data_IF_190561497764
#
_entry.id   IF_190561497764
#
_cell.length_a   1.000
_cell.length_b   1.000
_cell.length_c   1.000
_cell.angle_alpha   90.00
_cell.angle_beta   90.00
_cell.angle_gamma   90.00
#
_symmetry.space_group_name_H-M   'P 1'
#
loop_
_entity.id
_entity.type
_entity.pdbx_description
1 polymer ?
#
# COMPACT_ATOMS: atom_id res chain seq x y z
N UNK A 1 -14.33 -14.96 5.41
CA UNK A 1 -13.08 -13.81 5.92
C UNK A 1 -12.47 -12.97 5.41
N UNK A 2 -11.87 -13.93 4.44
CA UNK A 2 -11.31 -12.55 3.01
C UNK A 2 -12.40 -11.53 2.59
N UNK A 3 -13.82 -12.08 2.17
CA UNK A 3 -14.93 -10.90 1.85
C UNK A 3 -14.87 -9.88 2.87
N UNK A 4 -14.90 -10.08 4.09
CA UNK A 4 -15.22 -9.24 4.80
C UNK A 4 -13.99 -8.24 4.90
N UNK A 5 -12.68 -8.22 4.77
CA UNK A 5 -11.96 -7.52 5.20
C UNK A 5 -11.94 -6.64 3.63
N UNK A 6 -12.06 -7.52 2.28
CA UNK A 6 -12.34 -6.65 1.07
C UNK A 6 -13.67 -5.94 1.43
N UNK A 7 -14.41 -6.33 1.75
CA UNK A 7 -15.59 -5.02 2.02
C UNK A 7 -15.17 -3.64 2.76
N UNK A 8 -14.75 -3.95 4.04
CA UNK A 8 -14.11 -3.14 4.92
C UNK A 8 -12.94 -2.37 3.90
N UNK A 9 -12.02 -3.37 3.41
CA UNK A 9 -11.01 -2.15 2.88
C UNK A 9 -11.54 -1.24 1.56
N UNK A 10 -12.88 -2.16 0.91
CA UNK A 10 -13.56 -1.29 -0.14
C UNK A 10 -14.39 -0.14 0.41
N UNK A 11 -14.72 -0.02 1.48
CA UNK A 11 -15.59 0.90 2.04
C UNK A 11 -14.41 2.23 2.48
N UNK A 12 -13.35 2.08 2.61
CA UNK A 12 -12.32 3.13 2.82
C UNK A 12 -11.03 3.24 1.71
N UNK A 13 -11.36 2.86 0.23
CA UNK A 13 -10.74 2.56 -0.53
C UNK A 13 -11.61 3.15 -1.88
N UNK A 14 -10.80 3.78 -2.99
CA UNK A 14 -11.59 4.32 -4.19
C UNK A 14 -10.87 3.15 -5.18
N UNK A 15 -11.59 2.85 -6.18
CA UNK A 15 -10.53 2.48 -7.99
C UNK A 15 -9.81 3.68 -7.91
N UNK A 16 -8.36 3.73 -7.90
CA UNK A 16 -7.23 4.76 -8.40
C UNK A 16 -7.60 5.03 -9.61
N UNK A 17 -8.31 5.91 -10.66
CA UNK A 17 -8.49 6.64 -11.35
C UNK A 17 -7.03 7.02 -11.82
N UNK A 18 -6.36 7.81 -10.82
CA UNK A 18 -4.89 8.54 -10.76
C UNK A 18 -3.70 7.54 -11.03
N UNK A 19 -3.71 6.28 -10.85
CA UNK A 19 -2.92 5.39 -10.40
C UNK A 19 -2.98 4.29 -11.64
N UNK A 20 -2.00 3.41 -12.41
CA UNK A 20 -2.17 2.38 -12.83
C UNK A 20 -0.85 1.32 -12.57
N UNK A 21 -1.41 0.35 -12.55
CA UNK A 21 0.15 -0.66 -12.18
C UNK A 21 0.16 -1.04 -13.65
N UNK A 22 1.82 -1.32 -13.79
CA UNK A 22 2.34 -1.70 -15.16
C UNK A 22 3.41 -3.17 -14.45
N UNK A 23 2.68 -4.33 -15.64
CA UNK A 23 4.43 -5.02 -15.17
C UNK A 23 4.69 -5.48 -16.12
N UNK A 24 6.38 -4.67 -16.24
CA UNK A 24 7.39 -4.69 -17.14
C UNK A 24 8.29 -5.87 -16.32
N UNK A 25 8.64 -7.08 -17.14
CA UNK A 25 9.12 -7.88 -17.11
C UNK A 25 10.59 -7.90 -17.13
N UNK A 26 11.38 -6.58 -17.83
CA UNK A 26 12.64 -6.05 -18.40
C UNK A 26 12.95 -5.11 -17.13
N UNK A 27 12.26 -4.64 -16.06
CA UNK A 27 12.38 -3.12 -15.70
C UNK A 27 12.03 -3.51 -14.37
N UNK A 28 10.96 -4.17 -13.66
CA UNK A 28 10.63 -4.73 -12.71
C UNK A 28 8.98 -3.64 -12.89
N UNK A 29 8.43 -3.92 -12.00
CA UNK A 29 6.92 -3.26 -11.98
C UNK A 29 6.55 -1.88 -11.76
N UNK A 30 5.98 -0.97 -12.56
CA UNK A 30 5.76 0.48 -12.22
C UNK A 30 4.10 0.53 -12.11
N UNK A 31 4.14 1.66 -11.30
CA UNK A 31 2.98 2.53 -10.89
C UNK A 31 3.05 3.85 -11.96
N UNK A 32 2.50 4.08 -13.04
CA UNK A 32 2.16 5.06 -13.58
C UNK A 32 0.91 6.15 -12.96
N UNK A 33 1.18 6.71 -12.64
CA UNK A 33 0.28 8.40 -12.10
C UNK A 33 -0.23 8.66 -13.55
N UNK A 34 -1.46 9.93 -13.57
CA UNK A 34 -2.18 10.49 -14.89
C UNK A 34 -1.32 11.41 -15.06
N UNK A 35 -0.47 11.69 -14.46
CA UNK A 35 0.52 13.02 -15.13
C UNK A 35 1.57 12.71 -15.67
N UNK A 36 1.47 11.57 -15.54
CA UNK A 36 2.52 10.82 -16.25
C UNK A 36 4.20 10.44 -15.21
N UNK A 37 3.84 10.42 -14.24
CA UNK A 37 5.20 9.79 -13.46
C UNK A 37 4.79 8.53 -13.00
N UNK A 38 5.98 7.87 -13.22
CA UNK A 38 6.43 6.65 -12.83
C UNK A 38 7.06 6.82 -11.60
N UNK A 39 6.59 5.67 -10.69
CA UNK A 39 7.14 5.17 -9.57
C UNK A 39 7.46 3.65 -9.54
N UNK A 40 8.69 2.78 -8.86
CA UNK A 40 9.36 2.09 -9.01
C UNK A 40 9.39 1.79 -8.08
N UNK A 41 9.58 0.36 -7.29
CA UNK A 41 9.92 -0.25 -6.64
C UNK A 41 11.41 -0.02 -5.99
N UNK A 42 11.59 0.69 -4.45
CA UNK A 42 12.68 0.93 -3.74
C UNK A 42 13.74 -0.11 -3.12
N UNK A 43 12.90 -1.46 -2.77
CA UNK A 43 13.32 -2.88 -2.38
C UNK A 43 12.20 -3.37 -2.33
N UNK A 44 12.66 -4.94 -2.74
CA UNK A 44 11.82 -5.86 -2.69
C UNK A 44 11.44 -6.55 -1.35
N UNK A 45 12.32 -5.81 -0.06
CA UNK A 45 11.85 -5.95 1.41
C UNK A 45 10.72 -4.82 1.71
N UNK A 46 9.30 -5.38 1.93
CA UNK A 46 8.15 -5.00 2.70
C UNK A 46 8.95 -4.03 3.97
N UNK A 47 8.14 -2.92 4.31
CA UNK A 47 8.43 -2.10 5.08
C UNK A 47 8.10 -2.69 6.92
N UNK A 48 8.68 -2.45 7.77
CA UNK A 48 8.26 -2.31 9.43
C UNK A 48 7.22 -1.72 9.24
N UNK A 49 6.37 -1.74 10.57
CA UNK A 49 5.08 -1.06 11.11
C UNK A 49 5.81 0.54 11.20
N UNK A 50 7.06 0.39 12.23
CA UNK A 50 7.35 1.55 12.84
C UNK A 50 8.13 2.54 11.45
N UNK A 51 8.79 2.11 10.57
CA UNK A 51 8.91 2.84 9.21
C UNK A 51 7.94 3.22 8.36
N UNK A 52 6.71 2.78 8.17
CA UNK A 52 5.32 3.24 7.48
C UNK A 52 4.91 4.21 8.42
N UNK A 53 4.86 3.85 9.55
CA UNK A 53 4.43 4.86 10.78
C UNK A 53 5.26 6.48 10.20
N UNK A 54 6.39 6.43 10.33
CA UNK A 54 7.79 7.22 10.22
C UNK A 54 7.50 7.92 8.84
N UNK A 55 7.50 7.33 7.64
CA UNK A 55 7.00 8.10 6.43
C UNK A 55 5.91 8.68 5.90
N UNK A 56 4.73 8.18 6.78
CA UNK A 56 3.46 8.78 6.71
C UNK A 56 3.51 10.43 7.55
N UNK A 57 4.28 10.45 9.10
CA UNK A 57 4.72 11.37 9.62
C UNK A 57 5.80 12.27 9.13
N UNK A 58 6.45 11.99 8.56
CA UNK A 58 7.54 12.80 7.47
C UNK A 58 7.10 13.13 5.81
N UNK A 59 5.70 12.71 5.29
CA UNK A 59 5.00 12.83 4.54
C UNK A 59 3.42 13.19 4.51
N UNK A 60 3.23 13.77 5.14
CA UNK A 60 1.71 13.89 5.53
C UNK A 60 0.83 13.89 4.06
N UNK A 61 0.79 14.02 3.37
CA UNK A 61 0.40 13.97 2.20
C UNK A 61 0.69 12.52 0.97
N UNK A 62 1.63 11.86 1.18
CA UNK A 62 1.94 10.78 0.79
C UNK A 62 0.60 9.49 0.42
N UNK A 63 1.07 9.46 -1.41
CA UNK A 63 -0.22 8.44 -1.68
C UNK A 63 -0.01 6.98 -0.92
N UNK A 64 -1.24 6.40 -0.73
CA UNK A 64 -1.17 5.26 -0.34
C UNK A 64 -2.23 4.21 -0.98
N UNK A 65 -1.48 3.33 -1.71
CA UNK A 65 -2.67 2.50 -2.72
C UNK A 65 -2.65 1.30 -1.84
N UNK A 66 -3.83 0.24 -2.21
CA UNK A 66 -3.68 -0.97 -1.98
C UNK A 66 -3.96 -1.36 -3.40
N UNK A 67 -3.00 -2.77 -3.70
CA UNK A 67 -2.91 -3.49 -4.58
C UNK A 67 -4.07 -5.28 -4.42
N UNK A 68 -5.09 -4.97 -5.31
CA UNK A 68 -6.01 -6.38 -4.74
C UNK A 68 -6.24 -6.44 -6.18
N UNK A 69 -7.20 -6.51 -6.98
CA UNK A 69 -7.83 -6.48 -8.18
C UNK A 69 -7.01 -5.69 -9.04
N UNK A 70 -6.36 -4.77 -8.58
CA UNK A 70 -6.32 -3.13 -9.43
C UNK A 70 -5.49 -2.58 -7.96
N UNK A 71 -5.67 -1.36 -8.84
CA UNK A 71 -4.83 0.09 -7.32
C UNK A 71 -6.34 0.82 -6.90
N UNK A 72 -6.24 0.70 -5.84
CA UNK A 72 -7.57 1.37 -4.84
C UNK A 72 -6.69 2.51 -3.76
N UNK A 73 -7.07 3.72 -3.67
CA UNK A 73 -6.67 4.66 -2.89
C UNK A 73 -7.16 4.99 -1.82
N UNK A 74 -6.45 4.93 -0.60
CA UNK A 74 -6.88 5.35 0.23
C UNK A 74 -7.84 7.16 0.38
N UNK A 75 -8.73 6.74 0.92
CA UNK A 75 -9.88 8.54 0.77
C UNK A 75 -9.61 9.34 1.63
N UNK A 76 -8.84 8.95 2.70
CA UNK A 76 -8.29 9.86 4.46
C UNK A 76 -7.11 10.27 4.24
N UNK A 77 -6.93 11.26 5.29
CA UNK A 77 -5.64 11.56 6.08
C UNK A 77 -4.19 10.21 5.64
N UNK A 78 -3.54 10.16 5.14
CA UNK A 78 -2.77 9.02 4.81
C UNK A 78 -2.41 8.32 6.39
N UNK A 79 -1.71 9.50 7.25
CA UNK A 79 -1.34 8.59 8.66
C UNK A 79 -2.70 8.07 9.30
N UNK A 80 -3.99 8.78 9.24
CA UNK A 80 -5.29 8.41 9.74
C UNK A 80 -5.54 6.89 9.32
N UNK A 81 -6.00 7.21 7.85
CA UNK A 81 -6.08 5.61 7.06
C UNK A 81 -4.86 4.39 7.66
N UNK A 82 -3.58 4.49 7.90
CA UNK A 82 -2.75 3.80 8.65
C UNK A 82 -3.24 3.05 9.89
N UNK A 83 -3.22 4.17 10.96
CA UNK A 83 -3.77 3.68 12.11
C UNK A 83 -4.72 3.09 12.13
N UNK A 84 -6.18 2.96 11.31
CA UNK A 84 -7.32 2.31 11.56
C UNK A 84 -8.01 2.12 11.00
N UNK A 85 -7.20 2.22 9.50
CA UNK A 85 -7.36 0.60 8.58
C UNK A 85 -6.61 -0.18 8.13
N UNK A 86 -5.04 0.16 8.46
CA UNK A 86 -4.17 -0.70 7.86
C UNK A 86 -3.15 -0.97 8.45
N UNK A 87 -2.74 -0.86 9.48
CA UNK A 87 -2.09 -1.03 10.69
C UNK A 87 -2.55 -2.23 11.52
N UNK A 88 -4.02 -2.65 11.82
CA UNK A 88 -4.57 -3.72 12.01
C UNK A 88 -4.56 -4.85 11.50
N UNK A 89 -4.42 -4.82 9.61
CA UNK A 89 -4.16 -5.67 8.99
C UNK A 89 -2.48 -6.02 8.87
N UNK A 90 -1.74 -5.18 9.52
CA UNK A 90 -0.82 -4.91 8.80
C UNK A 90 0.41 -6.24 9.35
N UNK A 91 1.19 -7.14 8.53
CA UNK A 91 1.82 -8.28 9.13
C UNK A 91 3.15 -7.67 10.18
N UNK A 92 3.53 -8.23 11.14
CA UNK A 92 4.27 -8.23 11.69
C UNK A 92 5.59 -8.35 11.68
N UNK A 93 6.95 -7.71 12.12
CA UNK A 93 8.26 -8.55 11.86
C UNK A 93 8.30 -10.07 12.42
N UNK A 94 7.52 -10.15 13.60
CA UNK A 94 7.75 -11.83 13.77
C UNK A 94 7.10 -12.80 12.76
N UNK A 95 6.04 -12.01 11.91
CA UNK A 95 5.81 -12.61 10.73
C UNK A 95 4.42 -13.58 11.45
N UNK A 96 3.84 -13.08 12.45
CA UNK A 96 2.12 -13.64 12.70
C UNK A 96 1.17 -12.92 12.04
N UNK A 97 0.33 -13.05 11.64
CA UNK A 97 -0.97 -12.69 10.95
C UNK A 97 -1.45 -11.77 12.38
N UNK A 98 -2.05 -10.65 12.45
CA UNK A 98 -2.51 -9.92 13.19
C UNK A 98 -3.80 -10.45 13.49
N UNK A 99 -4.62 -11.50 13.16
CA UNK A 99 -5.59 -11.89 13.83
C UNK A 99 -6.17 -13.40 13.52
N UNK A 100 -7.36 -14.00 13.86
CA UNK A 100 -7.78 -15.15 13.41
C UNK A 100 -8.35 -15.09 11.80
N UNK A 101 -8.27 -13.75 11.21
CA UNK A 101 -9.22 -14.08 9.90
C UNK A 101 -8.20 -14.53 8.87
N UNK A 102 -6.41 -14.42 8.94
CA UNK A 102 -5.85 -15.22 8.00
C UNK A 102 -5.50 -14.25 6.88
N UNK A 103 -5.63 -13.13 7.11
CA UNK A 103 -5.45 -11.89 5.89
C UNK A 103 -4.05 -11.03 6.73
N UNK A 104 -3.24 -10.69 6.04
CA UNK A 104 -1.94 -9.58 6.10
C UNK A 104 -1.95 -9.09 4.97
N UNK A 105 -2.11 -7.36 5.29
CA UNK A 105 -1.13 -6.44 4.22
C UNK A 105 0.58 -6.34 4.37
N UNK A 106 0.83 -5.96 3.66
CA UNK A 106 2.38 -5.47 3.56
C UNK A 106 2.59 -4.52 2.70
N UNK A 107 3.34 -3.63 3.45
CA UNK A 107 3.17 -2.13 2.76
C UNK A 107 4.91 -2.27 2.18
N UNK A 108 5.18 -1.59 0.77
CA UNK A 108 6.25 -1.46 0.06
C UNK A 108 6.56 0.15 -0.44
N UNK A 109 8.03 0.49 -0.34
CA UNK A 109 8.07 1.62 -0.98
C UNK A 109 8.50 2.01 -1.95
N UNK A 110 7.67 2.49 -2.94
CA UNK A 110 7.63 3.09 -4.70
C UNK A 110 8.31 4.65 -4.06
N UNK A 111 9.20 4.70 -5.72
CA UNK A 111 9.34 6.72 -5.30
C UNK A 111 9.83 6.72 -7.01
N UNK A 112 9.17 8.12 -7.10
CA UNK A 112 9.96 8.90 -8.76
C UNK A 112 11.24 8.44 -8.60
N UNK A 113 11.43 9.29 -10.36
CA UNK A 113 12.74 9.76 -10.60
C UNK A 113 13.44 10.98 -9.49
N UNK A 114 13.02 11.76 -8.65
CA UNK A 114 12.64 12.77 -8.25
C UNK A 114 12.88 12.46 -6.43
N UNK A 115 12.71 10.60 -6.24
CA UNK A 115 12.89 10.44 -4.69
C UNK A 115 11.39 10.94 -3.67
N UNK A 116 10.49 11.29 -4.71
CA UNK A 116 9.00 11.79 -4.09
C UNK A 116 8.42 10.02 -3.93
N UNK A 117 8.19 9.84 -2.84
CA UNK A 117 7.33 8.54 -2.44
C UNK A 117 6.61 8.28 -2.60
N UNK A 118 6.06 6.95 -2.59
CA UNK A 118 4.54 6.10 -2.88
C UNK A 118 4.37 5.13 -1.83
N UNK A 119 3.83 4.84 -1.14
CA UNK A 119 3.03 3.56 -0.28
C UNK A 119 2.28 2.64 -1.28
N UNK A 120 2.75 1.47 -1.30
CA UNK A 120 2.28 0.16 -1.78
C UNK A 120 1.44 -0.86 -0.87
N UNK A 121 0.76 -1.52 -0.24
CA UNK A 121 0.12 -2.16 0.26
C UNK A 121 -0.56 -3.29 -0.51
N UNK A 122 0.15 -4.39 -0.18
CA UNK A 122 -0.49 -5.89 -1.18
C UNK A 122 -1.14 -7.02 -0.16
N UNK A 123 -2.08 -7.29 -0.46
CA UNK A 123 -3.63 -8.52 0.13
C UNK A 123 -2.73 -9.41 -0.20
N UNK A 124 -2.28 -9.95 1.71
CA UNK A 124 -1.91 -11.63 0.63
C UNK A 124 -3.06 -12.37 1.78
N UNK A 125 -3.82 -13.25 1.42
CA UNK A 125 -4.37 -14.32 2.20
C UNK A 125 -4.06 -15.78 1.96
N UNK A 126 -3.59 -16.32 3.48
CA UNK A 126 -3.47 -17.69 3.61
C UNK A 126 -4.25 -18.72 3.88
#
# INVERSE_FOLDING_TARGET
MAAELVNFLSSRTIDSIRYRFLTNKLHGDEILASDGTVFTEQSDEWLDPADVERLLQEHPYLPMLLAADGLREFTSSPLKSWRTTVEPHYITPEGLPPGEDGLCLMGFRWADSKGEPLLLFLLECY
#
